data_IF_714281783481
#
_entry.id   IF_714281783481
#
_cell.length_a   1.000
_cell.length_b   1.000
_cell.length_c   1.000
_cell.angle_alpha   90.00
_cell.angle_beta   90.00
_cell.angle_gamma   90.00
#
_symmetry.space_group_name_H-M   'P 1'
#
loop_
_entity.id
_entity.type
_entity.pdbx_description
1 polymer ?
#
# COMPACT_ATOMS: atom_id res chain seq x y z
N UNK A 1 -4.47 10.71 -21.33
CA UNK A 1 -4.19 11.02 -20.18
C UNK A 1 -2.76 10.68 -19.91
N UNK A 2 -1.94 11.21 -19.48
CA UNK A 2 -0.42 10.70 -18.84
C UNK A 2 -0.43 10.21 -17.66
N UNK A 3 -0.07 9.44 -17.28
CA UNK A 3 -0.42 8.52 -16.04
C UNK A 3 1.28 8.92 -15.23
N UNK A 4 1.40 10.08 -13.98
CA UNK A 4 2.30 10.17 -13.51
C UNK A 4 2.43 10.00 -12.58
N UNK A 5 1.67 8.67 -11.35
CA UNK A 5 2.15 8.39 -10.15
C UNK A 5 1.45 6.93 -10.32
N UNK A 6 1.71 6.12 -10.82
CA UNK A 6 0.95 4.53 -10.69
C UNK A 6 0.83 4.01 -9.48
N UNK A 7 1.30 4.83 -8.51
CA UNK A 7 0.98 4.49 -7.09
C UNK A 7 -0.19 5.05 -6.95
N UNK A 8 -0.19 6.22 -6.49
CA UNK A 8 -1.31 6.97 -6.13
C UNK A 8 -2.30 6.66 -6.95
N UNK A 9 -2.50 6.06 -8.01
CA UNK A 9 -3.78 5.53 -8.76
C UNK A 9 -3.83 4.71 -8.31
N UNK A 10 -2.86 3.50 -7.95
CA UNK A 10 -2.92 2.22 -7.43
C UNK A 10 -3.64 2.48 -6.14
N UNK A 11 -3.57 3.10 -5.07
CA UNK A 11 -4.10 3.65 -3.98
C UNK A 11 -5.47 4.43 -3.52
N UNK A 12 -5.65 5.02 -5.03
CA UNK A 12 -6.98 5.67 -4.89
C UNK A 12 -8.06 4.70 -5.53
N UNK A 13 -7.51 3.76 -6.77
CA UNK A 13 -8.39 2.56 -6.81
C UNK A 13 -8.61 2.12 -6.04
N UNK A 14 -7.86 1.43 -4.85
CA UNK A 14 -8.52 0.58 -3.39
C UNK A 14 -9.38 1.27 -2.62
N UNK A 15 -8.82 2.82 -2.11
CA UNK A 15 -10.05 3.35 -1.88
C UNK A 15 -11.48 3.79 -2.48
N UNK A 16 -11.39 3.99 -3.70
CA UNK A 16 -12.60 4.04 -4.40
C UNK A 16 -13.60 2.60 -3.78
N UNK A 17 -12.86 2.02 -4.43
CA UNK A 17 -13.88 0.38 -4.61
C UNK A 17 -14.02 0.18 -2.97
N UNK A 18 -13.38 0.44 -1.70
CA UNK A 18 -13.43 0.21 -0.39
C UNK A 18 -14.31 1.39 -0.05
N UNK A 19 -14.89 2.17 -0.33
CA UNK A 19 -15.70 3.32 -0.13
C UNK A 19 -17.46 2.70 -0.98
N UNK A 20 -17.47 2.40 -1.88
CA UNK A 20 -18.54 1.66 -2.51
C UNK A 20 -18.72 0.03 -2.12
N UNK A 21 -18.14 -0.39 -1.16
CA UNK A 21 -18.33 -2.27 -0.74
C UNK A 21 -18.17 -3.04 -1.81
N UNK A 22 -16.69 -2.58 -3.10
CA UNK A 22 -16.67 -3.85 -3.73
C UNK A 22 -16.10 -4.76 -3.43
N UNK A 23 -16.05 -6.11 -3.58
CA UNK A 23 -15.55 -7.34 -3.23
C UNK A 23 -13.88 -7.29 -3.51
N UNK A 24 -13.96 -6.56 -5.19
CA UNK A 24 -12.27 -7.08 -5.38
C UNK A 24 -12.34 -5.37 -6.28
N UNK A 25 -10.76 -5.35 -6.45
CA UNK A 25 -10.34 -4.10 -7.34
C UNK A 25 -9.49 -4.47 -8.18
N UNK A 26 -9.02 -4.12 -9.73
CA UNK A 26 -7.88 -4.09 -10.21
C UNK A 26 -7.09 -2.88 -10.58
N UNK A 27 -6.08 -3.68 -10.79
CA UNK A 27 -4.92 -2.41 -11.91
C UNK A 27 -3.69 -3.44 -12.11
N UNK A 28 -3.27 -2.58 -13.16
CA UNK A 28 -2.01 -2.56 -14.26
C UNK A 28 -1.09 -2.96 -12.93
N UNK A 29 -0.27 -4.10 -13.02
CA UNK A 29 0.40 -4.77 -11.92
C UNK A 29 1.78 -3.95 -12.05
N UNK A 30 3.03 -3.79 -10.85
CA UNK A 30 3.93 -3.49 -10.93
C UNK A 30 4.71 -3.95 -9.85
N UNK A 31 6.06 -4.53 -9.74
CA UNK A 31 7.18 -4.53 -8.90
C UNK A 31 6.71 -3.79 -7.27
N UNK A 32 6.34 -2.59 -7.43
CA UNK A 32 6.01 -1.65 -6.45
C UNK A 32 4.66 -1.64 -6.02
N UNK A 33 4.34 -2.06 -6.92
CA UNK A 33 2.12 -2.43 -6.35
C UNK A 33 2.24 -3.69 -5.74
N UNK A 34 2.70 -4.89 -6.29
CA UNK A 34 2.52 -6.13 -5.90
C UNK A 34 3.54 -6.07 -4.49
N UNK A 35 4.13 -5.61 -3.91
CA UNK A 35 4.87 -5.45 -2.45
C UNK A 35 4.37 -4.36 -1.71
N UNK A 36 3.39 -3.70 -2.14
CA UNK A 36 2.57 -3.02 -1.39
C UNK A 36 1.41 -4.23 -0.88
N UNK A 37 0.48 -4.82 -2.50
CA UNK A 37 -0.35 -5.79 -1.96
C UNK A 37 -0.09 -7.03 -1.04
N UNK A 38 1.07 -7.37 -0.81
CA UNK A 38 1.76 -8.29 -0.39
C UNK A 38 1.55 -8.18 1.36
N UNK A 39 2.17 -6.61 1.59
CA UNK A 39 2.14 -6.00 2.70
C UNK A 39 0.77 -5.99 3.56
N UNK A 40 -0.20 -5.30 2.76
CA UNK A 40 -1.74 -5.18 2.92
C UNK A 40 -2.39 -6.78 3.31
N UNK A 41 -1.93 -7.72 2.59
CA UNK A 41 -2.44 -9.26 2.92
C UNK A 41 -2.08 -9.60 4.41
N UNK A 42 -0.46 -9.28 4.20
CA UNK A 42 0.09 -9.92 5.61
C UNK A 42 -0.18 -8.77 6.76
N UNK A 43 -0.41 -7.83 7.10
CA UNK A 43 -0.87 -6.88 8.04
C UNK A 43 -2.61 -7.14 8.05
N UNK A 44 -3.20 -7.57 7.20
CA UNK A 44 -4.50 -8.18 7.37
C UNK A 44 -5.49 -7.40 7.05
N UNK A 45 -5.35 -6.21 6.28
CA UNK A 45 -6.11 -4.92 5.26
C UNK A 45 -7.00 -5.65 4.55
N UNK A 46 -6.55 -6.50 3.34
CA UNK A 46 -7.14 -7.11 2.60
C UNK A 46 -7.05 -8.65 2.78
N UNK A 47 -8.32 -9.21 2.34
CA UNK A 47 -8.17 -10.57 1.93
C UNK A 47 -7.73 -11.48 1.36
N UNK A 48 -6.94 -10.87 0.23
CA UNK A 48 -6.25 -11.73 -0.37
C UNK A 48 -5.62 -10.87 -1.78
N UNK A 49 -4.61 -10.99 -2.48
CA UNK A 49 -4.63 -10.55 -3.69
C UNK A 49 -4.05 -11.51 -5.05
N UNK A 50 -3.85 -11.40 -6.52
CA UNK A 50 -3.34 -12.25 -7.21
C UNK A 50 -2.69 -11.68 -8.47
N UNK A 51 -1.80 -11.80 -8.69
CA UNK A 51 -1.12 -11.27 -10.09
C UNK A 51 -1.52 -12.51 -11.26
N UNK A 52 -2.39 -11.63 -12.07
CA UNK A 52 -2.61 -12.28 -13.45
C UNK A 52 -2.08 -11.93 -14.61
N UNK A 53 -1.47 -12.66 -15.41
CA UNK A 53 -0.49 -12.47 -16.47
C UNK A 53 -1.72 -12.15 -17.84
N UNK A 54 -1.69 -11.09 -18.34
CA UNK A 54 -2.27 -10.47 -19.59
C UNK A 54 -1.53 -10.10 -20.87
N UNK A 55 -0.13 -10.86 -20.96
CA UNK A 55 0.44 -10.99 -22.20
C UNK A 55 0.86 -9.53 -21.94
N UNK A 56 0.73 -8.84 -21.12
CA UNK A 56 1.62 -7.19 -20.99
C UNK A 56 1.89 -6.86 -19.93
N UNK A 57 1.54 -5.78 -19.35
CA UNK A 57 2.63 -5.76 -17.58
C UNK A 57 2.20 -6.35 -16.46
N UNK A 58 0.69 -7.17 -16.70
CA UNK A 58 -0.23 -8.56 -15.41
C UNK A 58 -0.88 -7.11 -15.08
N UNK A 59 -1.66 -7.72 -14.35
CA UNK A 59 -3.33 -7.02 -13.25
C UNK A 59 -2.78 -7.63 -12.14
N UNK A 60 -3.14 -6.41 -11.34
CA UNK A 60 -2.92 -7.11 -9.58
C UNK A 60 -4.51 -6.83 -8.82
N UNK A 61 -5.24 -8.31 -9.39
CA UNK A 61 -6.23 -7.98 -8.67
C UNK A 61 -6.63 -8.52 -7.04
N UNK A 62 -7.00 -7.34 -6.30
CA UNK A 62 -7.28 -6.88 -4.74
C UNK A 62 -8.37 -7.82 -4.47
N UNK A 63 -8.75 -8.18 -3.42
CA UNK A 63 -9.86 -8.66 -3.09
C UNK A 63 -10.03 -7.88 -1.09
N UNK A 64 -11.27 -7.00 -1.37
CA UNK A 64 -11.16 -6.35 0.09
C UNK A 64 -11.84 -7.35 1.06
N UNK A 65 -11.62 -7.15 2.17
CA UNK A 65 -12.15 -7.29 3.61
C UNK A 65 -12.51 -6.42 4.47
N UNK A 66 -14.01 -6.90 4.24
CA UNK A 66 -14.70 -6.56 5.33
C UNK A 66 -15.33 -7.11 6.59
N UNK A 67 -15.73 -6.21 7.52
CA UNK A 67 -16.25 -6.85 9.09
C UNK A 67 -17.33 -7.79 8.64
N UNK A 68 -17.92 -8.46 9.63
CA UNK A 68 -19.05 -9.42 10.10
C UNK A 68 -20.10 -8.48 9.77
N UNK A 69 -19.98 -7.15 10.33
CA UNK A 69 -21.01 -6.19 10.58
C UNK A 69 -21.31 -4.64 9.21
N UNK A 70 -19.91 -5.61 7.96
CA UNK A 70 -19.82 -4.92 6.64
C UNK A 70 -19.34 -3.51 6.84
N UNK A 71 -18.57 -3.87 8.01
CA UNK A 71 -17.44 -2.24 8.40
C UNK A 71 -16.13 -2.70 7.20
N UNK A 72 -15.62 -1.12 6.94
CA UNK A 72 -14.32 -1.44 5.90
C UNK A 72 -13.19 -1.62 7.07
N UNK A 73 -12.04 -2.34 6.78
CA UNK A 73 -11.01 -2.48 7.38
C UNK A 73 -10.09 -1.77 7.34
N UNK A 74 -10.28 -1.18 6.22
CA UNK A 74 -9.28 -0.16 5.29
C UNK A 74 -10.30 1.37 5.75
N UNK A 75 -9.22 1.97 6.42
CA UNK A 75 -10.36 3.27 7.01
C UNK A 75 -9.76 4.38 5.92
N UNK A 76 -8.13 4.34 6.17
CA UNK A 76 -7.40 5.23 5.01
C UNK A 76 -6.28 4.57 4.20
N UNK A 77 -6.18 5.87 3.21
CA UNK A 77 -5.08 5.27 2.22
C UNK A 77 -4.41 6.72 1.82
N UNK A 78 -2.82 6.80 2.18
CA UNK A 78 -2.16 8.34 1.88
C UNK A 78 -1.08 8.07 1.19
N UNK A 79 -0.78 8.48 0.40
CA UNK A 79 0.59 8.59 -0.55
C UNK A 79 0.91 9.75 -0.19
N UNK A 80 2.34 9.67 0.61
CA UNK A 80 3.41 10.07 0.88
C UNK A 80 4.16 10.48 0.23
N UNK A 81 5.24 10.33 -0.14
CA UNK A 81 6.06 10.32 -0.81
C UNK A 81 5.35 11.00 -2.33
N UNK A 82 5.55 12.21 -3.00
CA UNK A 82 4.90 11.96 -4.63
C UNK A 82 5.94 12.47 -5.56
N UNK A 83 5.79 12.31 -6.58
CA UNK A 83 6.61 13.06 -7.47
C UNK A 83 7.28 13.89 -7.51
N UNK A 84 6.33 15.23 -7.23
CA UNK A 84 6.88 16.66 -6.95
C UNK A 84 7.73 17.08 -5.80
N UNK A 85 8.09 16.09 -4.88
CA UNK A 85 8.16 15.81 -3.55
C UNK A 85 8.56 14.52 -2.85
N UNK A 86 9.64 13.93 -3.29
CA UNK A 86 10.14 12.98 -2.27
C UNK A 86 10.36 12.75 -0.97
N UNK A 87 9.65 12.05 -0.07
CA UNK A 87 10.07 11.90 1.44
C UNK A 87 10.26 10.67 2.27
N UNK A 88 11.89 11.31 2.15
CA UNK A 88 12.50 10.11 2.90
C UNK A 88 12.47 10.16 5.01
N UNK A 89 12.93 9.18 5.35
CA UNK A 89 12.74 8.87 6.91
C UNK A 89 13.98 8.39 7.14
N UNK A 90 15.06 8.83 8.14
CA UNK A 90 16.12 7.85 8.89
C UNK A 90 15.69 6.87 9.83
N UNK A 91 16.33 5.80 9.46
CA UNK A 91 16.00 4.40 10.78
C UNK A 91 15.75 5.59 11.93
N UNK A 92 15.91 6.34 12.63
CA UNK A 92 15.21 6.83 13.95
C UNK A 92 14.26 8.14 13.81
N UNK A 93 13.78 8.79 12.55
CA UNK A 93 12.27 8.90 12.32
C UNK A 93 12.11 8.58 11.22
N UNK A 94 11.73 7.29 11.62
CA UNK A 94 10.52 7.01 10.89
C UNK A 94 9.26 7.07 11.63
N UNK A 95 8.11 7.69 11.05
CA UNK A 95 6.82 7.76 10.95
C UNK A 95 6.08 6.84 11.71
N UNK A 96 5.30 6.99 12.80
CA UNK A 96 4.39 5.97 13.08
C UNK A 96 2.66 6.58 12.89
N UNK A 97 2.19 5.77 12.42
CA UNK A 97 0.78 6.38 11.65
C UNK A 97 -0.22 6.02 12.78
N UNK A 98 -0.70 6.75 13.43
CA UNK A 98 -2.15 6.75 14.50
C UNK A 98 -1.43 6.34 15.53
N UNK A 99 -0.20 6.99 16.23
CA UNK A 99 0.47 6.13 17.19
C UNK A 99 1.04 4.62 17.21
N UNK A 100 0.80 3.88 16.48
CA UNK A 100 1.45 2.92 15.60
C UNK A 100 -0.09 1.43 15.40
N UNK A 101 -1.10 2.76 15.08
CA UNK A 101 -2.47 1.56 15.14
C UNK A 101 -2.57 1.52 13.97
N UNK A 102 -2.15 2.39 12.85
CA UNK A 102 -1.66 1.94 11.47
C UNK A 102 -0.34 1.68 10.93
N UNK A 103 -0.26 1.43 9.64
CA UNK A 103 1.10 1.21 9.17
C UNK A 103 1.66 2.46 8.30
N UNK A 104 2.97 2.38 8.07
CA UNK A 104 3.89 3.12 7.12
C UNK A 104 4.64 2.03 6.04
N UNK A 105 4.51 1.87 4.85
CA UNK A 105 5.12 1.26 3.83
C UNK A 105 6.18 2.15 3.17
N UNK A 106 7.28 1.46 3.45
CA UNK A 106 8.49 2.14 3.03
C UNK A 106 9.27 1.43 2.28
N UNK A 107 10.27 2.00 1.49
CA UNK A 107 11.10 1.27 0.32
C UNK A 107 12.61 1.54 0.80
N UNK A 108 13.08 0.69 1.41
CA UNK A 108 14.81 0.55 2.25
C UNK A 108 15.35 0.10 1.17
N UNK A 109 16.58 -0.11 1.46
CA UNK A 109 17.91 -0.46 0.61
C UNK A 109 17.49 -2.14 0.44
N UNK A 110 16.68 -2.90 1.35
CA UNK A 110 16.49 -4.16 1.41
C UNK A 110 15.08 -4.50 0.69
N UNK A 111 14.23 -3.76 0.50
CA UNK A 111 13.53 -3.78 -0.21
C UNK A 111 12.39 -3.26 0.22
N UNK A 112 10.92 -3.36 0.30
CA UNK A 112 9.68 -2.95 0.94
C UNK A 112 9.51 -3.40 1.91
N UNK A 113 9.13 -3.06 2.98
CA UNK A 113 8.58 -3.12 4.16
C UNK A 113 7.46 -2.24 5.04
N UNK A 114 7.44 -3.05 6.06
CA UNK A 114 6.80 -2.05 7.14
C UNK A 114 7.27 -1.22 7.91
N UNK A 115 7.00 -0.05 8.79
CA UNK A 115 7.47 0.32 9.39
C UNK A 115 8.00 -0.05 10.79
N UNK A 116 7.30 -0.99 11.16
CA UNK A 116 7.43 -1.95 12.04
C UNK A 116 8.91 -2.97 11.94
N UNK A 117 9.10 -3.04 10.72
CA UNK A 117 10.28 -3.81 10.16
C UNK A 117 11.37 -3.25 9.97
N UNK A 118 10.81 -2.02 9.12
CA UNK A 118 12.11 -1.22 9.03
C UNK A 118 13.15 -0.80 10.27
N UNK A 119 12.19 -0.72 11.42
CA UNK A 119 12.65 -0.22 12.62
C UNK A 119 13.92 -1.47 13.44
N UNK A 120 13.28 -2.25 12.79
CA UNK A 120 13.70 -3.55 13.95
C UNK A 120 14.98 -3.93 13.24
N UNK A 121 15.16 -3.83 11.69
CA UNK A 121 16.30 -4.21 11.46
C UNK A 121 17.06 -2.49 10.90
N UNK A 122 16.62 -1.64 11.31
CA UNK A 122 17.65 -0.84 11.66
C UNK A 122 17.46 0.32 10.59
N UNK A 123 16.85 -0.07 9.38
CA UNK A 123 16.73 1.02 8.26
C UNK A 123 15.97 2.31 7.96
N UNK A 124 16.39 3.12 7.01
CA UNK A 124 15.55 3.96 6.73
C UNK A 124 15.32 3.71 5.13
N UNK A 125 14.70 4.75 4.70
CA UNK A 125 13.80 4.83 3.26
C UNK A 125 13.36 5.82 2.87
N UNK A 126 12.70 5.41 1.94
CA UNK A 126 11.22 6.62 1.21
C UNK A 126 10.30 5.95 2.08
N UNK A 127 9.40 7.15 2.36
CA UNK A 127 8.00 6.99 2.86
C UNK A 127 6.90 6.64 1.81
N UNK A 128 6.65 5.55 1.25
CA UNK A 128 6.12 5.30 0.36
C UNK A 128 4.23 6.19 0.26
N UNK A 129 3.66 5.41 1.35
CA UNK A 129 2.37 5.37 1.85
C UNK A 129 2.00 5.03 3.42
N UNK A 130 1.15 5.61 3.84
CA UNK A 130 0.22 5.70 5.25
C UNK A 130 -1.09 4.80 5.04
N UNK A 131 -1.10 3.74 5.87
CA UNK A 131 -2.56 2.93 5.98
C UNK A 131 -3.51 2.58 6.85
N UNK A 132 -4.37 3.17 7.17
CA UNK A 132 -5.03 2.83 8.51
C UNK A 132 -6.21 2.66 8.20
#
# INVERSE_FOLDING_TARGET
>A
MVMTDPVADFLTRIRNANTVYHDKVEAPASKVKRAIAEILKQEGYIRDYEYIEDGKQGIIRIYLKYTKDRERIITGLKRISKPGLRVYARKDSIPKVLGGLGIAIISTSRGIVTDKKARQEGLGGEVICYVW
#
